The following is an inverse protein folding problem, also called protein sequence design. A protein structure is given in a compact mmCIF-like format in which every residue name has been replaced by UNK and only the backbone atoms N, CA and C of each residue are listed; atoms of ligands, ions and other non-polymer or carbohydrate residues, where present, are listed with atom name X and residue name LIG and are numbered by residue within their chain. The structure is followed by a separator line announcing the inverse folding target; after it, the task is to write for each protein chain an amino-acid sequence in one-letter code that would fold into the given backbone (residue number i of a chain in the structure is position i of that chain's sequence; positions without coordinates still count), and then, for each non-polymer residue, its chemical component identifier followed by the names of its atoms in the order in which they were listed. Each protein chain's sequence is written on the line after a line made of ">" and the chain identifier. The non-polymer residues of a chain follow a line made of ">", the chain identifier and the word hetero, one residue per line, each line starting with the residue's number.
data_IF_691312018040
#
_entry.id   IF_691312018040
#
_cell.length_a   1.000
_cell.length_b   1.000
_cell.length_c   1.000
_cell.angle_alpha   90.00
_cell.angle_beta   90.00
_cell.angle_gamma   90.00
#
_symmetry.space_group_name_H-M   'P 1'
#
loop_
_entity.id
_entity.type
_entity.pdbx_description
1 polymer ?
#
# COMPACT_ATOMS: atom_id res chain seq x y z
N UNK A 1 9.01 -12.93 4.29
CA UNK A 1 7.60 -11.79 3.75
C UNK A 1 7.65 -12.47 2.22
N UNK A 2 6.80 -13.15 1.12
CA UNK A 2 6.89 -13.23 0.35
C UNK A 2 6.32 -12.01 -0.64
N UNK A 3 6.47 -12.20 -2.33
CA UNK A 3 6.57 -10.99 -3.16
C UNK A 3 5.40 -10.08 -2.93
N UNK A 4 3.59 -11.67 -2.84
CA UNK A 4 2.56 -10.57 -2.56
C UNK A 4 2.46 -9.86 -1.08
N UNK A 5 2.78 -10.41 -0.43
CA UNK A 5 2.82 -9.82 1.31
C UNK A 5 3.64 -8.31 1.04
N UNK A 6 4.60 -8.33 0.60
CA UNK A 6 5.71 -7.22 -0.06
C UNK A 6 4.08 -6.18 -0.81
N UNK A 7 4.01 -6.38 -1.85
CA UNK A 7 3.13 -5.75 -2.72
C UNK A 7 1.71 -4.99 -1.65
N UNK A 8 1.60 -5.87 -1.12
CA UNK A 8 0.11 -5.36 0.22
C UNK A 8 0.70 -4.46 0.92
N UNK A 9 1.76 -4.58 1.89
CA UNK A 9 2.48 -3.44 2.67
C UNK A 9 3.10 -2.41 1.77
N UNK A 10 3.39 -2.39 0.46
CA UNK A 10 3.56 -0.84 -0.20
C UNK A 10 2.51 -0.47 -0.52
N UNK A 11 1.34 -1.05 -0.69
CA UNK A 11 0.11 -0.65 -1.02
C UNK A 11 -0.51 0.20 -0.20
N UNK A 12 -0.62 -0.48 0.86
CA UNK A 12 -0.82 0.67 2.49
C UNK A 12 -0.17 1.47 3.11
N UNK A 13 0.94 1.73 2.94
CA UNK A 13 2.30 2.26 3.18
C UNK A 13 2.28 3.64 1.97
N UNK A 14 2.95 3.46 0.56
CA UNK A 14 3.02 4.19 -0.58
C UNK A 14 2.18 4.92 -0.03
N UNK A 15 0.50 5.42 -0.59
CA UNK A 15 -0.18 6.45 0.13
C UNK A 15 0.51 7.54 1.09
N UNK A 16 0.36 6.96 2.26
CA UNK A 16 1.03 7.59 3.48
C UNK A 16 2.11 8.50 3.11
N UNK A 17 3.15 7.74 2.27
CA UNK A 17 4.63 8.11 2.11
C UNK A 17 4.38 9.32 1.12
N UNK A 18 3.28 9.09 0.37
CA UNK A 18 3.19 10.15 -0.52
C UNK A 18 2.41 11.64 -0.06
N UNK A 19 1.79 11.18 0.67
CA UNK A 19 1.12 12.73 1.74
C UNK A 19 2.27 12.90 2.72
N UNK A 20 2.91 12.12 3.05
CA UNK A 20 3.97 13.22 4.04
C UNK A 20 4.95 13.49 3.05
N UNK A 21 5.30 13.30 1.65
CA UNK A 21 5.92 14.26 0.78
C UNK A 21 5.10 15.69 0.29
N UNK A 22 3.79 15.14 -0.15
CA UNK A 22 3.26 16.77 0.01
C UNK A 22 3.06 17.34 0.89
N UNK A 23 3.27 16.89 1.98
CA UNK A 23 3.49 18.03 3.13
C UNK A 23 4.91 18.98 3.27
N UNK A 24 5.60 18.41 2.48
CA UNK A 24 7.25 19.20 2.57
C UNK A 24 6.95 20.44 1.33
N UNK A 25 5.62 20.10 -0.08
CA UNK A 25 5.36 20.90 -0.52
C UNK A 25 4.60 23.04 -0.26
N UNK A 26 5.36 23.74 -0.64
CA UNK A 26 4.06 24.86 -0.84
C UNK A 26 3.24 24.73 -0.93
N UNK A 27 2.32 25.70 -0.27
CA UNK A 27 0.92 25.11 -0.97
C UNK A 27 0.73 26.17 -2.51
N UNK A 28 1.35 27.08 -2.77
CA UNK A 28 1.78 27.57 -4.12
C UNK A 28 2.22 26.52 -5.37
N UNK A 29 2.65 25.59 -4.93
CA UNK A 29 3.31 24.53 -5.84
C UNK A 29 2.18 23.24 -6.51
N UNK A 30 1.09 23.79 -6.80
CA UNK A 30 -0.39 23.26 -6.99
C UNK A 30 0.18 22.35 -8.46
N UNK A 31 1.21 22.75 -8.94
CA UNK A 31 1.98 21.80 -10.14
C UNK A 31 1.93 20.13 -9.74
N UNK A 32 3.42 20.74 -8.87
CA UNK A 32 4.02 19.57 -8.11
C UNK A 32 3.11 18.80 -6.93
N UNK A 33 1.98 19.30 -6.55
CA UNK A 33 1.32 18.65 -5.14
C UNK A 33 0.13 17.67 -6.47
N UNK A 34 -0.19 18.40 -7.74
CA UNK A 34 -0.74 17.83 -8.47
C UNK A 34 -0.27 16.37 -9.09
N UNK A 35 0.95 16.29 -9.69
CA UNK A 35 1.99 15.59 -10.21
C UNK A 35 2.03 14.55 -9.31
N UNK A 36 2.86 15.06 -8.30
CA UNK A 36 3.01 14.07 -7.49
C UNK A 36 2.10 12.86 -6.59
N UNK A 37 1.02 13.96 -6.22
CA UNK A 37 -0.37 13.02 -6.12
C UNK A 37 -0.56 12.10 -6.73
N UNK A 38 -0.76 12.39 -8.33
CA UNK A 38 -0.94 11.32 -9.55
C UNK A 38 -0.06 10.12 -9.48
N UNK A 39 1.45 10.77 -9.69
CA UNK A 39 2.44 9.59 -9.37
C UNK A 39 1.86 8.73 -8.36
N UNK A 40 1.87 8.86 -7.38
CA UNK A 40 1.94 7.90 -6.53
C UNK A 40 0.54 7.32 -6.71
N UNK A 41 -0.82 7.71 -7.03
CA UNK A 41 -1.71 7.11 -7.24
C UNK A 41 -2.10 5.99 -8.45
N UNK A 42 -0.87 6.09 -9.51
CA UNK A 42 -0.43 5.43 -10.62
C UNK A 42 -0.13 4.26 -10.01
N UNK A 43 0.79 4.35 -8.87
CA UNK A 43 1.79 3.41 -9.14
C UNK A 43 1.05 2.47 -7.51
N UNK A 44 0.36 3.20 -7.09
CA UNK A 44 -0.77 2.43 -6.47
C UNK A 44 -1.51 1.82 -7.48
N UNK A 45 -2.19 1.60 -8.28
CA UNK A 45 -3.14 1.71 -8.95
C UNK A 45 -2.73 0.44 -10.19
N UNK A 46 -1.24 0.51 -10.83
CA UNK A 46 -0.51 -0.66 -11.18
C UNK A 46 -0.08 -1.21 -10.06
N UNK A 47 0.33 -1.35 -9.31
CA UNK A 47 0.73 -2.46 -7.82
C UNK A 47 -0.63 -2.98 -7.65
N UNK A 48 -1.94 -2.65 -7.28
CA UNK A 48 -2.95 -3.52 -6.86
C UNK A 48 -3.54 -4.18 -8.26
N UNK A 49 -3.30 -3.93 -9.26
CA UNK A 49 -3.80 -4.88 -10.45
C UNK A 49 -2.29 -5.93 -10.58
N UNK A 50 -1.44 -5.79 -10.17
CA UNK A 50 0.05 -7.06 -10.21
C UNK A 50 -0.95 -7.81 -8.91
N UNK A 51 -1.17 -7.14 -7.86
CA UNK A 51 -1.62 -8.45 -7.14
C UNK A 51 -2.83 -9.20 -6.89
N UNK A 52 -4.22 -8.21 -8.38
CA UNK A 52 -5.29 -8.67 -8.66
C UNK A 52 -4.82 -10.09 -9.56
N UNK A 53 -4.26 -10.01 -10.34
CA UNK A 53 -3.66 -10.91 -11.17
C UNK A 53 -3.04 -12.36 -10.51
N UNK A 54 -2.69 -12.41 -9.14
CA UNK A 54 -2.43 -13.22 -7.92
C UNK A 54 -3.09 -13.71 -7.46
N UNK A 55 -4.54 -13.43 -7.64
CA UNK A 55 -5.70 -14.05 -6.77
C UNK A 55 -6.14 -14.82 -7.89
N UNK A 56 -6.30 -15.66 -6.93
CA UNK A 56 -7.22 -16.99 -6.89
C UNK A 56 -8.79 -17.06 -6.73
N UNK A 57 -9.58 -16.80 -7.62
CA UNK A 57 -11.11 -16.91 -7.24
C UNK A 57 -11.99 -18.49 -6.52
N UNK A 58 -10.95 -19.38 -6.37
CA UNK A 58 -11.65 -20.62 -6.26
C UNK A 58 -11.41 -21.07 -4.36
N UNK A 59 -10.26 -19.92 -4.32
CA UNK A 59 -10.04 -19.96 -2.74
C UNK A 59 -10.82 -18.94 -2.09
N UNK A 60 -11.56 -18.95 -0.83
CA UNK A 60 -12.76 -18.55 -0.13
C UNK A 60 -12.11 -17.41 1.11
N UNK A 61 -10.32 -17.80 1.20
CA UNK A 61 -9.70 -17.48 2.25
C UNK A 61 -9.24 -15.92 1.76
N UNK A 62 -8.94 -15.46 2.79
CA UNK A 62 -7.77 -14.17 2.22
C UNK A 62 -6.29 -14.74 2.02
N UNK A 63 -6.26 -14.19 1.05
CA UNK A 63 -4.90 -14.81 0.42
C UNK A 63 -3.65 -13.49 0.64
N UNK A 64 -4.13 -12.30 0.77
CA UNK A 64 -2.75 -11.71 0.49
C UNK A 64 -2.58 -11.38 2.42
N UNK A 65 -1.79 -11.91 3.23
CA UNK A 65 -2.24 -11.69 4.60
C UNK A 65 -0.89 -11.21 4.88
N UNK A 66 -0.49 -10.18 5.74
CA UNK A 66 0.69 -9.41 6.39
C UNK A 66 0.30 -9.80 8.12
N UNK A 67 0.84 -10.69 9.06
CA UNK A 67 0.60 -10.93 10.06
C UNK A 67 1.90 -10.89 10.56
N UNK A 68 1.84 -9.59 11.71
CA UNK A 68 3.12 -9.59 12.27
C UNK A 68 3.02 -9.40 13.85
N UNK A 69 3.62 -10.23 14.90
CA UNK A 69 3.50 -9.51 16.28
C UNK A 69 3.49 -7.82 16.84
N UNK A 70 2.87 -7.32 17.58
CA UNK A 70 3.02 -5.96 17.57
C UNK A 70 3.31 -5.93 18.95
N UNK A 71 2.23 -5.60 19.99
CA UNK A 71 2.73 -5.98 21.32
C UNK A 71 2.47 -7.56 21.76
N UNK A 72 3.63 -7.80 22.49
CA UNK A 72 3.81 -9.58 23.44
C UNK A 72 2.68 -10.29 22.26
N UNK A 73 2.65 -11.50 22.89
CA UNK A 73 2.10 -12.63 22.26
C UNK A 73 0.42 -12.42 21.96
N UNK A 74 0.13 -11.25 21.95
CA UNK A 74 -1.72 -10.87 22.43
C UNK A 74 -2.11 -10.03 21.36
N UNK A 75 -1.20 -9.33 20.88
CA UNK A 75 -1.67 -8.02 19.77
C UNK A 75 -0.58 -8.31 19.00
N UNK A 76 -1.54 -8.31 17.74
CA UNK A 76 -0.76 -8.68 16.63
C UNK A 76 -1.53 -7.16 15.65
N UNK A 77 -0.38 -6.91 14.44
CA UNK A 77 -0.49 -6.43 13.21
C UNK A 77 -1.05 -7.17 12.09
N UNK A 78 -2.49 -7.32 11.72
CA UNK A 78 -2.52 -8.21 10.88
C UNK A 78 -3.77 -7.67 9.93
N UNK A 79 -2.91 -7.77 8.53
CA UNK A 79 -3.49 -6.93 7.51
C UNK A 79 -4.08 -8.17 6.36
N UNK A 80 -5.18 -8.23 5.65
CA UNK A 80 -4.93 -9.02 4.49
C UNK A 80 -6.97 -9.20 4.25
#
# INVERSE_FOLDING_TARGET
>A
MNFENSILTILTWLPVVGAALLLLLPKTAINGIRWLSLAVTLIVFVLSLALWQSFDPSNPGFQFVVNMPWIGDSIGYRVG
#
